data_IF_559449336126
#
_entry.id   IF_559449336126
#
_cell.length_a   1.000
_cell.length_b   1.000
_cell.length_c   1.000
_cell.angle_alpha   90.00
_cell.angle_beta   90.00
_cell.angle_gamma   90.00
#
_symmetry.space_group_name_H-M   'P 1'
#
loop_
_entity.id
_entity.type
_entity.pdbx_description
1 polymer ?
#
# COMPACT_ATOMS: atom_id res chain seq x y z
N UNK A 1 -32.64 -17.52 -12.10
CA UNK A 1 -30.98 -18.14 -12.56
C UNK A 1 -30.89 -16.33 -12.28
N UNK A 2 -30.16 -15.70 -11.69
CA UNK A 2 -28.77 -14.89 -11.63
C UNK A 2 -28.10 -14.73 -12.46
N UNK A 3 -28.48 -13.86 -13.65
CA UNK A 3 -26.60 -13.34 -14.19
C UNK A 3 -25.81 -13.02 -13.45
N UNK A 4 -25.01 -13.36 -12.77
CA UNK A 4 -23.52 -12.81 -12.51
C UNK A 4 -22.87 -12.04 -13.48
N UNK A 5 -23.46 -11.18 -13.08
CA UNK A 5 -22.60 -10.31 -13.92
C UNK A 5 -20.73 -9.89 -13.59
N UNK A 6 -20.25 -9.86 -14.75
CA UNK A 6 -18.83 -9.68 -14.13
C UNK A 6 -18.47 -8.55 -13.49
N UNK A 7 -17.91 -8.43 -12.63
CA UNK A 7 -17.31 -7.77 -11.67
C UNK A 7 -16.28 -6.70 -12.27
N UNK A 8 -16.46 -5.75 -13.12
CA UNK A 8 -15.65 -4.77 -13.47
C UNK A 8 -15.02 -4.42 -12.14
N UNK A 9 -13.62 -4.76 -11.93
CA UNK A 9 -12.77 -3.99 -10.98
C UNK A 9 -12.86 -2.42 -11.68
N UNK A 10 -13.27 -1.79 -10.63
CA UNK A 10 -12.99 -0.78 -10.45
C UNK A 10 -11.36 -0.06 -10.29
N UNK A 11 -10.70 -0.51 -10.16
CA UNK A 11 -9.32 -0.02 -10.30
C UNK A 11 -8.27 -0.01 -11.24
N UNK A 12 -7.81 0.62 -11.29
CA UNK A 12 -6.44 1.01 -12.42
C UNK A 12 -5.81 1.51 -12.78
N UNK A 13 -4.21 1.05 -12.73
CA UNK A 13 -2.66 1.59 -13.19
C UNK A 13 -3.06 3.47 -13.39
N UNK A 14 -2.18 4.02 -12.37
CA UNK A 14 -2.43 5.37 -12.14
C UNK A 14 -3.08 5.96 -11.53
N UNK A 15 -4.40 5.23 -11.01
CA UNK A 15 -5.15 6.06 -9.66
C UNK A 15 -4.75 6.51 -8.44
N UNK A 16 -5.50 7.62 -8.03
CA UNK A 16 -4.96 7.98 -6.99
C UNK A 16 -6.01 8.27 -6.10
N UNK A 17 -6.11 7.69 -4.97
CA UNK A 17 -7.01 7.64 -3.84
C UNK A 17 -6.56 8.43 -2.30
N UNK A 18 -7.39 9.37 -2.04
CA UNK A 18 -7.33 9.83 -0.44
C UNK A 18 -7.57 8.49 0.49
N UNK A 19 -6.80 8.54 1.54
CA UNK A 19 -7.14 7.05 2.78
C UNK A 19 -7.47 8.00 3.72
N UNK A 20 -8.26 7.44 4.89
CA UNK A 20 -8.01 7.71 5.91
C UNK A 20 -6.54 7.58 6.24
N UNK A 21 -5.86 8.22 7.39
CA UNK A 21 -4.72 7.71 8.31
C UNK A 21 -4.82 7.64 9.98
N UNK A 22 -4.03 7.38 10.40
CA UNK A 22 -3.98 7.00 12.02
C UNK A 22 -4.77 8.08 13.01
N UNK A 23 -4.96 9.19 12.07
CA UNK A 23 -5.36 10.65 12.88
C UNK A 23 -6.34 11.45 12.05
N UNK A 24 -6.86 12.75 12.17
CA UNK A 24 -8.00 13.52 11.57
C UNK A 24 -6.98 14.34 10.84
N UNK A 25 -5.37 14.61 11.08
CA UNK A 25 -4.75 15.12 10.38
C UNK A 25 -3.93 14.45 9.08
N UNK A 26 -4.10 13.23 9.27
CA UNK A 26 -2.99 12.48 8.35
C UNK A 26 -3.97 11.83 7.49
N UNK A 27 -3.88 12.08 6.11
CA UNK A 27 -4.75 11.54 4.79
C UNK A 27 -3.77 11.17 3.88
N UNK A 28 -3.08 10.11 3.62
CA UNK A 28 -2.21 9.48 2.77
C UNK A 28 -2.73 9.36 2.30
N UNK A 29 -2.07 9.76 0.49
CA UNK A 29 -2.46 9.07 -0.96
C UNK A 29 -1.93 7.80 -1.34
N UNK A 30 -2.50 7.02 -1.72
CA UNK A 30 -1.96 5.95 -2.18
C UNK A 30 -2.84 6.08 -3.80
N UNK A 31 -1.29 5.17 -4.36
CA UNK A 31 -1.01 5.70 -6.05
C UNK A 31 -1.38 4.11 -6.31
N UNK A 32 -2.11 3.16 -7.19
CA UNK A 32 -1.67 2.23 -7.98
C UNK A 32 -0.91 2.24 -8.57
N UNK A 33 0.18 1.50 -9.08
CA UNK A 33 1.44 1.42 -9.69
C UNK A 33 1.32 0.34 -10.92
N UNK A 34 1.05 -0.72 -10.65
CA UNK A 34 0.83 -1.76 -11.21
C UNK A 34 -0.39 -2.68 -10.57
N UNK A 35 -1.05 -3.59 -11.34
CA UNK A 35 -2.09 -4.69 -10.89
C UNK A 35 -2.01 -5.78 -11.12
N UNK A 36 -1.88 -6.92 -10.42
CA UNK A 36 -1.46 -8.31 -10.59
C UNK A 36 -2.62 -8.99 -10.36
N UNK A 37 -2.93 -10.36 -10.78
CA UNK A 37 -3.75 -11.03 -10.13
C UNK A 37 -3.05 -12.26 -9.59
N UNK A 38 -4.24 -12.08 -8.51
CA UNK A 38 -3.64 -13.47 -7.51
C UNK A 38 -4.51 -14.68 -7.55
N UNK A 39 -3.23 -15.85 -7.84
CA UNK A 39 -3.60 -17.08 -7.85
C UNK A 39 -4.92 -18.17 -7.93
N UNK A 40 -5.05 -17.75 -6.13
CA UNK A 40 -6.52 -17.60 -5.89
C UNK A 40 -7.68 -16.77 -6.14
N UNK A 41 -7.48 -15.86 -7.06
CA UNK A 41 -8.63 -15.12 -7.48
C UNK A 41 -8.39 -13.63 -6.68
N UNK A 42 -9.06 -12.97 -7.64
CA UNK A 42 -8.56 -11.29 -7.05
C UNK A 42 -7.58 -10.81 -7.78
N UNK A 43 -7.35 -9.60 -7.41
CA UNK A 43 -6.30 -8.46 -7.63
C UNK A 43 -5.40 -7.95 -6.52
N UNK A 44 -4.69 -8.11 -7.08
CA UNK A 44 -3.10 -7.39 -5.82
C UNK A 44 -2.80 -5.97 -6.61
N UNK A 45 -3.02 -4.86 -5.52
CA UNK A 45 -2.76 -3.26 -6.18
C UNK A 45 -1.79 -2.50 -5.46
N UNK A 46 -0.21 -3.12 -6.30
CA UNK A 46 1.21 -2.85 -5.67
C UNK A 46 1.09 -0.87 -5.58
N UNK A 47 0.78 -0.50 -4.43
CA UNK A 47 0.58 0.79 -4.44
C UNK A 47 1.61 1.83 -3.94
N UNK A 48 2.03 2.68 -3.91
CA UNK A 48 3.05 3.88 -3.04
C UNK A 48 2.22 4.63 -2.11
N UNK A 49 2.21 4.81 -0.81
CA UNK A 49 1.32 5.67 -0.65
C UNK A 49 2.99 6.80 -0.07
N UNK A 50 2.11 7.81 -0.12
CA UNK A 50 2.48 9.43 -0.11
C UNK A 50 1.94 10.18 0.91
N UNK A 51 2.53 11.84 1.42
CA UNK A 51 2.01 12.41 2.28
C UNK A 51 1.88 11.04 3.66
N UNK A 52 2.53 10.41 3.98
CA UNK A 52 2.55 9.94 5.07
C UNK A 52 3.78 10.29 6.00
N UNK A 53 3.50 10.29 7.57
CA UNK A 53 4.19 10.57 8.68
C UNK A 53 4.56 9.56 9.41
N UNK A 54 5.55 8.79 9.04
CA UNK A 54 6.19 7.42 9.36
C UNK A 54 7.58 8.07 10.41
N UNK A 55 7.71 7.81 11.63
CA UNK A 55 8.60 8.02 12.27
C UNK A 55 9.74 7.11 12.32
N UNK A 56 10.76 7.71 11.57
CA UNK A 56 11.97 6.78 11.07
C UNK A 56 13.42 7.70 12.02
N UNK A 57 13.94 7.16 12.88
CA UNK A 57 15.24 7.83 13.94
C UNK A 57 16.83 7.85 12.51
N UNK A 58 16.50 6.76 11.65
CA UNK A 58 18.00 7.27 10.42
C UNK A 58 17.45 7.82 9.59
N UNK A 59 16.06 8.35 9.17
CA UNK A 59 15.78 9.11 8.27
C UNK A 59 16.22 10.42 8.09
N UNK A 60 16.75 11.18 6.65
CA UNK A 60 17.04 12.83 7.16
C UNK A 60 15.74 13.26 7.69
N UNK A 61 15.60 14.53 8.83
CA UNK A 61 14.58 15.09 9.58
C UNK A 61 13.62 14.13 10.12
N UNK A 62 14.05 12.64 10.47
CA UNK A 62 13.44 11.67 11.32
C UNK A 62 12.24 11.31 11.12
N UNK A 63 11.45 11.55 9.58
CA UNK A 63 10.31 11.11 9.06
C UNK A 63 10.42 10.47 7.52
N UNK A 64 9.50 9.35 7.32
CA UNK A 64 9.52 8.96 6.30
C UNK A 64 8.25 9.81 5.27
N UNK A 65 7.99 9.73 4.32
CA UNK A 65 7.16 10.97 3.81
C UNK A 65 6.62 9.55 3.14
N UNK A 66 7.43 8.28 2.16
CA UNK A 66 6.54 7.79 1.14
C UNK A 66 7.31 6.17 1.38
N UNK A 67 6.49 5.72 1.62
CA UNK A 67 6.37 4.03 1.14
C UNK A 67 6.40 3.23 -0.57
N UNK A 68 7.58 3.11 -0.87
CA UNK A 68 7.60 3.03 -2.64
C UNK A 68 6.65 1.95 -2.41
N UNK A 69 6.82 0.72 -2.27
CA UNK A 69 5.88 -0.42 -2.63
C UNK A 69 5.13 -0.90 -1.53
N UNK A 70 3.80 -1.24 -1.28
CA UNK A 70 2.94 -1.46 -0.30
C UNK A 70 1.70 -2.41 -1.07
N UNK A 71 1.75 -3.52 -1.31
CA UNK A 71 1.14 -4.92 -2.57
C UNK A 71 -0.60 -4.61 -0.65
N UNK A 72 -1.87 -4.54 -1.48
CA UNK A 72 -2.43 -4.31 -1.08
C UNK A 72 -3.72 -4.80 -1.92
N UNK A 73 -5.08 -5.51 -1.10
CA UNK A 73 -5.82 -5.54 -2.01
C UNK A 73 -7.12 -4.55 -2.01
N UNK A 74 -7.97 -4.76 -2.57
CA UNK A 74 -9.58 -3.70 -2.71
C UNK A 74 -10.30 -3.57 -1.48
N UNK A 75 -10.42 -4.71 -0.05
CA UNK A 75 -10.83 -4.54 1.12
C UNK A 75 -9.65 -3.17 1.85
N UNK A 76 -8.77 -2.98 1.47
CA UNK A 76 -8.25 -2.23 2.00
C UNK A 76 -8.19 -0.88 1.62
N UNK A 77 -8.59 -0.49 0.39
CA UNK A 77 -9.60 0.79 0.13
C UNK A 77 -10.66 0.85 0.77
N UNK A 78 -11.85 -0.22 0.81
CA UNK A 78 -13.13 -0.18 1.32
C UNK A 78 -12.29 0.16 2.89
N UNK A 79 -11.88 -0.37 3.49
CA UNK A 79 -11.66 0.10 4.92
C UNK A 79 -10.64 1.12 5.70
N UNK A 80 -10.25 2.11 4.59
CA UNK A 80 -9.62 3.07 4.70
C UNK A 80 -10.41 4.50 4.53
N UNK A 81 -11.63 4.33 3.88
CA UNK A 81 -12.29 5.22 3.38
C UNK A 81 -12.00 5.57 2.57
N UNK A 82 -11.33 4.84 1.55
CA UNK A 82 -10.84 5.84 0.56
C UNK A 82 -11.86 6.27 -0.46
N UNK A 83 -11.66 7.59 -1.15
CA UNK A 83 -11.57 8.42 -2.31
C UNK A 83 -11.07 8.71 -2.87
N UNK A 84 -11.11 8.09 -4.54
CA UNK A 84 -11.06 8.64 -6.15
C UNK A 84 -10.29 9.91 -5.98
N UNK A 85 -9.13 10.39 -6.14
CA UNK A 85 -8.99 12.23 -5.94
C UNK A 85 -8.02 12.32 -7.19
N UNK A 86 -8.35 11.44 -8.30
CA UNK A 86 -7.93 11.40 -9.30
C UNK A 86 -6.59 10.66 -10.38
N UNK A 87 -5.99 10.63 -10.96
CA UNK A 87 -4.36 9.96 -11.21
C UNK A 87 -3.18 10.67 -11.66
N UNK A 88 -2.78 9.81 -11.53
CA UNK A 88 -0.90 9.93 -11.83
C UNK A 88 -0.34 8.86 -12.42
N UNK A 89 1.12 9.29 -12.83
CA UNK A 89 1.73 8.03 -13.68
C UNK A 89 2.42 7.50 -12.40
N UNK A 90 2.70 5.83 -12.71
CA UNK A 90 2.83 5.15 -11.73
C UNK A 90 4.54 5.60 -11.40
N UNK A 91 5.13 5.34 -9.87
CA UNK A 91 6.05 5.66 -9.65
C UNK A 91 6.98 4.70 -9.91
N UNK A 92 8.28 4.67 -10.51
CA UNK A 92 8.72 3.51 -10.49
C UNK A 92 10.15 3.16 -9.42
N UNK A 93 10.11 3.84 -8.15
CA UNK A 93 10.59 3.68 -7.18
C UNK A 93 9.83 2.60 -6.47
N UNK A 94 8.55 2.02 -6.88
CA UNK A 94 8.03 0.80 -6.26
C UNK A 94 9.02 -0.51 -6.61
N UNK A 95 9.64 -0.48 -8.37
CA UNK A 95 10.12 -1.51 -9.13
C UNK A 95 10.98 -2.54 -8.45
N UNK A 96 12.07 -1.72 -6.99
CA UNK A 96 12.74 -2.37 -6.43
C UNK A 96 12.02 -3.76 -5.14
N UNK A 97 10.83 -3.21 -4.44
CA UNK A 97 10.04 -3.35 -3.35
C UNK A 97 9.65 -4.45 -4.20
N UNK A 98 8.72 -4.32 -5.14
CA UNK A 98 8.02 -5.01 -5.77
C UNK A 98 8.73 -6.62 -6.66
N UNK A 99 10.35 -6.55 -6.80
CA UNK A 99 10.93 -7.88 -7.30
C UNK A 99 11.42 -8.65 -6.07
N UNK A 100 11.50 -7.67 -5.42
CA UNK A 100 11.85 -8.51 -3.73
C UNK A 100 10.35 -9.44 -3.45
N UNK A 101 9.40 -8.41 -3.28
CA UNK A 101 7.82 -8.91 -3.08
C UNK A 101 7.20 -10.48 -3.98
N UNK A 102 7.66 -9.70 -5.08
CA UNK A 102 7.51 -11.69 -6.26
C UNK A 102 8.62 -12.21 -5.93
N UNK A 103 9.59 -12.05 -5.80
CA UNK A 103 10.37 -13.34 -5.53
C UNK A 103 9.63 -14.38 -4.33
N UNK A 104 9.46 -13.25 -3.18
CA UNK A 104 8.94 -14.03 -1.85
C UNK A 104 7.43 -14.26 -1.97
N UNK A 105 6.38 -13.62 -2.73
CA UNK A 105 5.10 -14.42 -3.01
C UNK A 105 5.17 -15.50 -3.61
N UNK A 106 6.04 -15.95 -4.84
CA UNK A 106 6.35 -16.88 -5.53
C UNK A 106 6.87 -18.35 -4.52
N UNK A 107 7.73 -17.90 -3.50
CA UNK A 107 8.11 -19.02 -2.64
C UNK A 107 6.93 -18.86 -1.40
N UNK A 108 5.31 -18.18 -1.47
CA UNK A 108 4.89 -18.48 -0.27
C UNK A 108 5.38 -17.81 0.96
N UNK A 109 5.73 -16.68 0.47
CA UNK A 109 6.33 -16.32 2.09
C UNK A 109 6.19 -15.02 1.92
N UNK A 110 5.66 -14.34 0.93
CA UNK A 110 4.56 -12.96 0.94
C UNK A 110 3.52 -12.68 1.00
N UNK A 111 2.94 -11.86 1.14
CA UNK A 111 1.17 -11.68 1.15
C UNK A 111 1.11 -10.46 0.45
N UNK A 112 0.08 -9.94 0.76
CA UNK A 112 -0.50 -8.79 0.66
C UNK A 112 -1.58 -8.27 1.48
N UNK A 113 -1.91 -6.91 2.02
CA UNK A 113 -2.59 -6.35 3.04
C UNK A 113 -3.80 -5.98 2.86
N UNK A 114 -4.99 -6.60 3.75
CA UNK A 114 -6.10 -6.40 3.62
C UNK A 114 -6.58 -5.27 4.94
N UNK A 115 -6.17 -4.72 5.46
CA UNK A 115 -5.89 -3.89 6.72
C UNK A 115 -6.06 -2.29 5.89
N UNK A 116 -6.58 -1.38 7.00
CA UNK A 116 -6.09 -0.21 6.48
C UNK A 116 -5.65 0.44 6.13
N UNK A 117 -5.05 1.35 5.24
CA UNK A 117 -3.44 2.30 5.36
C UNK A 117 -3.11 2.89 6.89
N UNK A 118 -4.07 3.20 7.35
CA UNK A 118 -3.73 3.32 8.86
C UNK A 118 -3.49 2.94 9.85
N UNK A 119 -3.17 1.30 9.80
CA UNK A 119 -2.78 0.11 10.54
C UNK A 119 -1.56 -0.15 9.78
N UNK A 120 -1.48 -0.21 8.22
CA UNK A 120 -0.53 -0.51 7.47
C UNK A 120 0.76 0.62 7.95
N UNK A 121 0.76 1.82 8.04
CA UNK A 121 1.41 2.84 8.84
C UNK A 121 2.17 2.53 10.27
N UNK A 122 0.55 2.52 11.13
CA UNK A 122 1.29 1.74 12.15
C UNK A 122 2.33 0.61 12.83
N UNK A 123 1.70 -0.38 11.88
CA UNK A 123 3.21 -1.52 11.56
C UNK A 123 4.03 -1.10 11.19
N UNK A 124 4.40 -0.59 9.81
CA UNK A 124 5.71 -0.16 9.64
C UNK A 124 6.54 0.52 10.51
N UNK A 125 5.75 1.62 10.86
CA UNK A 125 6.42 2.55 12.16
C UNK A 125 6.99 1.35 13.23
N UNK A 126 6.06 0.60 13.53
CA UNK A 126 6.18 0.08 15.03
C UNK A 126 7.61 -0.88 14.51
N UNK A 127 7.83 -1.46 13.43
CA UNK A 127 9.06 -2.51 12.98
C UNK A 127 10.25 -1.58 12.84
N UNK A 128 9.91 -0.12 11.98
CA UNK A 128 11.05 0.49 12.51
C UNK A 128 11.91 1.30 13.40
N UNK A 129 10.63 1.42 14.64
CA UNK A 129 10.83 1.90 15.91
C UNK A 129 11.77 0.53 16.30
N UNK A 130 11.67 -0.45 16.51
CA UNK A 130 11.94 -1.95 16.79
C UNK A 130 13.64 -2.05 16.80
N UNK A 131 13.88 -2.00 15.14
CA UNK A 131 15.26 -2.28 14.38
C UNK A 131 16.09 -1.31 14.93
N UNK A 132 15.51 0.40 15.27
CA UNK A 132 16.46 1.50 15.39
C UNK A 132 16.73 0.95 17.06
N UNK A 133 15.73 0.13 18.19
CA UNK A 133 16.49 -0.51 19.40
C UNK A 133 17.10 -1.41 19.19
N UNK A 134 16.85 -2.31 18.56
CA UNK A 134 18.05 -3.49 18.26
C UNK A 134 19.45 -2.99 16.96
N UNK A 135 19.60 -1.91 17.75
CA UNK A 135 20.81 -1.51 16.62
C UNK A 135 21.55 -0.59 18.07
N UNK A 136 21.24 -0.79 19.37
CA UNK A 136 21.51 -0.11 20.43
C UNK A 136 22.22 -0.93 21.13
#
# INVERSE_FOLDING_TARGET
MPMTLPTSTPYAVGQLWRCRGRHAGENPLLLINRIDEHPQGGQILHATLREVQIQHPGAPGGLLETLPHVPVIAQTLDRSDAALVGSSAPDPAYLPGYSEWKAAFDAGQAGSYGIAVAEILQIVESHLAKRALAAH
#
